data_IF_202604993647
#
_entry.id   IF_202604993647
#
_cell.length_a   1.000
_cell.length_b   1.000
_cell.length_c   1.000
_cell.angle_alpha   90.00
_cell.angle_beta   90.00
_cell.angle_gamma   90.00
#
_symmetry.space_group_name_H-M   'P 1'
#
loop_
_entity.id
_entity.type
_entity.pdbx_description
1 polymer ?
#
# COMPACT_ATOMS: atom_id res chain seq x y z
N UNK A 1 -7.91 7.87 40.41
CA UNK A 1 -8.31 8.83 39.10
C UNK A 1 -8.18 8.46 38.04
N UNK A 2 -8.87 8.39 37.39
CA UNK A 2 -9.41 7.84 35.89
C UNK A 2 -8.61 8.57 35.16
N UNK A 3 -7.29 8.25 34.85
CA UNK A 3 -6.25 8.67 33.51
C UNK A 3 -6.65 8.59 32.39
N UNK A 4 -7.38 9.16 31.48
CA UNK A 4 -8.13 8.87 30.10
C UNK A 4 -6.88 9.30 29.54
N UNK A 5 -6.10 8.19 28.89
CA UNK A 5 -4.78 8.27 27.61
C UNK A 5 -5.75 9.09 26.42
N UNK A 6 -5.84 10.08 26.76
CA UNK A 6 -6.99 10.43 25.00
C UNK A 6 -6.21 11.87 24.61
N UNK A 7 -5.51 12.39 25.54
CA UNK A 7 -4.74 13.99 25.30
C UNK A 7 -3.71 13.90 24.77
N UNK A 8 -3.03 12.87 23.59
CA UNK A 8 -1.59 13.31 23.24
C UNK A 8 -2.20 13.45 21.88
N UNK A 9 -2.79 14.38 21.47
CA UNK A 9 -2.80 14.24 19.66
C UNK A 9 -1.68 14.47 19.53
N UNK A 10 -0.94 13.27 18.76
CA UNK A 10 0.71 13.22 18.39
C UNK A 10 0.22 13.68 16.68
N UNK A 11 1.53 14.44 15.85
CA UNK A 11 1.67 15.24 14.92
C UNK A 11 1.08 14.25 13.78
N UNK A 12 0.85 12.70 14.43
CA UNK A 12 1.24 12.17 13.47
C UNK A 12 -0.67 11.58 13.09
N UNK A 13 -1.30 11.50 14.23
CA UNK A 13 -3.03 11.56 14.15
C UNK A 13 -3.49 13.14 13.23
N UNK A 14 -2.89 14.22 13.79
CA UNK A 14 -3.45 15.47 12.91
C UNK A 14 -2.90 15.07 11.88
N UNK A 15 -1.94 14.75 11.47
CA UNK A 15 -1.80 14.60 9.94
C UNK A 15 -2.44 13.48 9.06
N UNK A 16 -2.40 12.37 9.32
CA UNK A 16 -3.80 11.30 9.43
C UNK A 16 -4.96 11.88 8.87
N UNK A 17 -5.49 12.46 10.09
CA UNK A 17 -7.02 13.15 10.02
C UNK A 17 -6.80 14.22 8.36
N UNK A 18 -6.22 15.12 8.22
CA UNK A 18 -5.89 15.89 7.42
C UNK A 18 -5.59 15.26 5.56
N UNK A 19 -5.40 14.19 6.35
CA UNK A 19 -5.26 13.32 4.98
C UNK A 19 -6.46 12.92 4.50
N UNK A 20 -7.28 12.71 5.41
CA UNK A 20 -8.47 12.00 5.40
C UNK A 20 -9.29 12.86 4.59
N UNK A 21 -9.35 14.16 5.38
CA UNK A 21 -10.24 15.18 5.29
C UNK A 21 -10.14 15.72 3.61
N UNK A 22 -8.62 15.79 3.55
CA UNK A 22 -8.20 16.26 2.27
C UNK A 22 -8.77 15.32 0.84
N UNK A 23 -8.85 13.85 1.23
CA UNK A 23 -9.46 13.04 0.28
C UNK A 23 -11.08 13.12 -0.09
N UNK A 24 -11.69 13.28 1.26
CA UNK A 24 -13.21 13.43 1.11
C UNK A 24 -13.21 14.71 0.45
N UNK A 25 -12.67 15.76 0.25
CA UNK A 25 -12.72 16.91 -0.29
C UNK A 25 -12.56 16.68 -2.11
N UNK A 26 -10.79 15.72 -2.42
CA UNK A 26 -10.77 16.09 -3.40
C UNK A 26 -11.75 15.26 -4.26
N UNK A 27 -12.87 13.84 -3.75
CA UNK A 27 -13.07 13.36 -4.27
C UNK A 27 -15.12 14.39 -4.70
N UNK A 28 -15.04 15.17 -3.89
CA UNK A 28 -16.28 16.06 -4.14
C UNK A 28 -16.00 17.46 -5.36
N UNK A 29 -14.50 17.44 -5.58
CA UNK A 29 -14.20 18.56 -6.19
C UNK A 29 -13.68 17.97 -7.70
N UNK A 30 -13.45 16.83 -7.72
CA UNK A 30 -13.19 16.20 -9.01
C UNK A 30 -14.55 15.88 -9.47
N UNK A 31 -14.68 17.08 -10.56
CA UNK A 31 -15.97 16.82 -11.71
C UNK A 31 -15.43 16.99 -13.51
N UNK A 32 -14.52 16.13 -13.36
CA UNK A 32 -14.19 15.81 -14.77
C UNK A 32 -13.20 16.80 -15.29
N UNK A 33 -12.06 16.73 -15.39
CA UNK A 33 -10.83 17.66 -15.86
C UNK A 33 -10.05 16.51 -16.86
N UNK A 34 -9.63 16.20 -17.75
CA UNK A 34 -8.59 15.50 -18.70
C UNK A 34 -7.49 16.27 -18.47
N UNK A 35 -6.54 15.13 -17.73
CA UNK A 35 -5.12 14.76 -17.11
C UNK A 35 -4.27 15.20 -18.43
N UNK A 36 -3.14 16.01 -18.43
CA UNK A 36 -2.50 16.24 -19.62
C UNK A 36 -0.92 15.66 -19.08
N UNK A 37 -0.23 14.53 -20.07
CA UNK A 37 0.22 13.67 -19.39
C UNK A 37 1.67 14.31 -18.71
N UNK A 38 2.45 15.73 -19.10
CA UNK A 38 2.95 16.32 -18.54
C UNK A 38 2.85 17.31 -17.54
N UNK A 39 1.98 17.05 -16.78
CA UNK A 39 1.47 17.58 -15.83
C UNK A 39 1.91 16.75 -14.36
N UNK A 40 1.36 15.22 -15.06
CA UNK A 40 2.38 13.69 -14.37
C UNK A 40 3.52 13.97 -14.18
N UNK A 41 4.75 14.48 -15.41
CA UNK A 41 5.91 14.37 -15.42
C UNK A 41 6.51 15.29 -14.54
N UNK A 42 5.67 16.26 -14.52
CA UNK A 42 5.83 17.41 -13.59
C UNK A 42 5.68 17.33 -11.97
N UNK A 43 4.93 16.79 -11.49
CA UNK A 43 4.65 15.97 -10.20
C UNK A 43 5.61 14.71 -9.67
N UNK A 44 6.04 13.90 -10.91
CA UNK A 44 7.08 13.17 -10.60
C UNK A 44 8.34 13.55 -10.37
N UNK A 45 8.89 14.50 -10.79
CA UNK A 45 10.13 15.71 -11.22
C UNK A 45 9.89 16.24 -9.34
N UNK A 46 9.24 17.10 -9.01
CA UNK A 46 8.79 17.65 -7.64
C UNK A 46 9.10 16.42 -6.60
N UNK A 47 8.47 15.35 -6.73
CA UNK A 47 8.79 13.85 -5.71
C UNK A 47 9.68 13.80 -5.82
N UNK A 48 10.54 13.66 -7.02
CA UNK A 48 11.70 12.91 -6.82
C UNK A 48 13.07 14.17 -6.29
N UNK A 49 13.01 15.05 -6.59
CA UNK A 49 13.65 16.27 -6.01
C UNK A 49 13.88 16.31 -4.71
N UNK A 50 11.90 16.25 -4.00
CA UNK A 50 11.97 16.32 -2.92
C UNK A 50 12.69 15.13 -1.92
N UNK A 51 12.47 13.59 -3.06
CA UNK A 51 12.86 12.43 -1.75
C UNK A 51 14.28 12.41 -1.67
N UNK A 52 15.14 13.03 -2.81
CA UNK A 52 16.73 13.26 -2.53
C UNK A 52 16.73 14.07 -1.02
N UNK A 53 15.91 15.12 -0.75
CA UNK A 53 16.62 15.80 0.54
C UNK A 53 15.91 15.82 1.62
N UNK A 54 14.72 14.63 1.47
CA UNK A 54 13.98 14.49 2.57
C UNK A 54 14.23 12.54 2.67
N UNK A 55 14.82 12.06 3.42
CA UNK A 55 14.88 10.18 3.31
C UNK A 55 14.01 10.38 4.67
N UNK A 56 12.71 9.98 5.35
CA UNK A 56 12.33 10.07 6.55
C UNK A 56 11.15 9.67 6.25
N UNK A 57 10.68 8.59 7.20
CA UNK A 57 9.43 7.73 7.38
C UNK A 57 8.55 8.24 7.90
N UNK A 58 7.47 8.29 7.71
CA UNK A 58 6.34 8.80 8.40
C UNK A 58 6.02 8.41 10.10
N UNK A 59 6.53 7.51 10.38
CA UNK A 59 6.37 6.96 11.64
C UNK A 59 7.38 8.08 12.95
N UNK A 60 8.63 8.42 12.18
CA UNK A 60 9.57 9.21 12.84
C UNK A 60 9.38 10.78 12.72
N UNK A 61 8.31 11.16 11.99
CA UNK A 61 8.38 12.34 11.61
C UNK A 61 7.92 13.27 13.12
N UNK A 62 9.26 14.50 13.41
CA UNK A 62 8.51 15.62 14.07
C UNK A 62 7.79 16.69 13.48
N UNK A 63 6.98 17.38 14.24
CA UNK A 63 6.08 18.27 13.74
C UNK A 63 6.41 19.41 12.58
N UNK A 64 7.67 19.45 12.48
CA UNK A 64 8.55 20.80 11.90
C UNK A 64 8.90 19.94 10.35
N UNK A 65 8.50 18.55 10.19
CA UNK A 65 8.86 17.89 9.14
C UNK A 65 7.21 17.35 8.57
N UNK A 66 6.38 17.20 9.36
CA UNK A 66 5.40 17.06 9.03
C UNK A 66 4.21 17.71 7.97
N UNK A 67 4.64 18.53 8.04
CA UNK A 67 4.02 20.35 7.27
C UNK A 67 4.65 19.70 5.79
N UNK A 68 5.78 19.86 5.37
CA UNK A 68 6.42 19.73 4.27
C UNK A 68 5.84 18.24 3.28
N UNK A 69 5.75 17.11 3.92
CA UNK A 69 5.45 15.99 4.26
C UNK A 69 3.43 15.81 3.33
N UNK A 70 3.06 16.96 4.41
CA UNK A 70 1.79 16.81 3.68
C UNK A 70 1.65 17.45 2.34
N UNK A 71 2.15 18.08 2.18
CA UNK A 71 2.11 18.65 0.55
C UNK A 71 2.84 18.12 -0.54
N UNK A 72 4.35 17.23 -0.07
CA UNK A 72 4.13 16.03 -1.18
C UNK A 72 3.35 15.14 -1.16
N UNK A 73 2.87 14.45 -0.50
CA UNK A 73 1.78 13.34 -0.68
C UNK A 73 0.68 14.03 -1.47
N UNK A 74 0.61 15.24 -1.28
CA UNK A 74 -0.89 15.41 -2.00
C UNK A 74 -0.66 15.85 -3.44
N UNK A 75 0.61 15.89 -3.81
CA UNK A 75 1.21 16.23 -5.03
C UNK A 75 1.25 14.94 -5.21
N UNK A 76 1.76 13.78 -4.81
CA UNK A 76 1.50 12.27 -5.09
C UNK A 76 0.63 11.61 -5.30
N UNK A 77 -1.11 11.81 -4.34
CA UNK A 77 -2.04 11.52 -4.52
C UNK A 77 -2.85 12.11 -5.96
N UNK A 78 -2.54 13.83 -6.40
CA UNK A 78 -2.79 14.53 -7.52
C UNK A 78 -1.88 13.01 -8.90
N UNK A 79 -0.65 13.29 -8.50
CA UNK A 79 -0.16 12.20 -9.61
C UNK A 79 -0.38 10.65 -9.72
N UNK A 80 -0.98 10.23 -8.94
CA UNK A 80 -1.73 8.37 -8.46
C UNK A 80 -2.57 8.79 -9.29
N UNK A 81 -3.63 9.67 -9.07
CA UNK A 81 -5.07 9.99 -10.00
C UNK A 81 -5.08 10.20 -11.36
N UNK A 82 -3.75 11.01 -11.99
CA UNK A 82 -3.53 11.09 -13.16
C UNK A 82 -3.02 9.80 -13.97
N UNK A 83 -2.04 9.34 -13.51
CA UNK A 83 -1.57 7.86 -13.64
C UNK A 83 -2.95 6.91 -14.21
N UNK A 84 -3.49 6.56 -13.14
CA UNK A 84 -4.92 5.83 -13.18
C UNK A 84 -5.83 6.50 -14.08
N UNK A 85 -6.22 7.74 -14.85
CA UNK A 85 -6.79 8.30 -15.65
C UNK A 85 -6.23 7.80 -17.14
N UNK A 86 -4.86 7.49 -17.32
CA UNK A 86 -4.27 7.26 -18.40
C UNK A 86 -4.35 6.23 -18.47
N UNK A 87 -4.27 4.95 -17.31
CA UNK A 87 -4.34 3.95 -17.56
C UNK A 87 -5.53 3.61 -18.07
N UNK A 88 -6.72 4.31 -17.49
CA UNK A 88 -8.01 3.89 -17.95
C UNK A 88 -8.72 4.09 -18.97
N UNK A 89 -8.08 5.09 -19.75
CA UNK A 89 -8.29 5.06 -21.16
C UNK A 89 -7.23 4.99 -22.01
N UNK A 90 -5.98 4.36 -22.13
CA UNK A 90 -5.36 3.12 -23.11
C UNK A 90 -5.27 1.87 -22.79
N UNK A 91 -5.73 1.07 -21.26
CA UNK A 91 -5.51 -0.04 -20.82
C UNK A 91 -7.27 -0.82 -20.68
N UNK A 92 -8.01 -0.91 -20.51
CA UNK A 92 -9.03 -1.18 -20.17
C UNK A 92 -9.27 -2.43 -19.67
N UNK A 93 -8.77 -3.74 -20.12
CA UNK A 93 -8.11 -4.18 -19.39
C UNK A 93 -7.41 -4.25 -17.84
N UNK A 94 -6.20 -3.92 -18.39
CA UNK A 94 -5.41 -3.58 -16.90
C UNK A 94 -6.00 -2.74 -15.83
N UNK A 95 -6.61 -1.75 -16.14
CA UNK A 95 -7.90 -1.09 -15.56
C UNK A 95 -8.43 -1.68 -14.79
N UNK A 96 -9.66 -2.59 -15.35
CA UNK A 96 -9.92 -3.22 -14.93
C UNK A 96 -9.56 -4.86 -13.89
N UNK A 97 -8.48 -5.45 -14.31
CA UNK A 97 -7.65 -5.95 -13.16
C UNK A 97 -7.12 -4.98 -11.82
N UNK A 98 -6.47 -3.84 -11.99
CA UNK A 98 -6.19 -3.38 -10.63
C UNK A 98 -7.49 -2.93 -10.01
N UNK A 99 -8.52 -2.37 -10.84
CA UNK A 99 -9.98 -2.00 -10.11
C UNK A 99 -10.16 -3.31 -9.09
N UNK A 100 -10.43 -4.55 -9.81
CA UNK A 100 -10.33 -5.84 -8.84
C UNK A 100 -9.68 -6.13 -7.98
N UNK A 101 -8.21 -6.13 -8.12
CA UNK A 101 -7.32 -6.30 -6.73
C UNK A 101 -7.29 -4.95 -5.62
N UNK A 102 -7.53 -3.86 -6.41
CA UNK A 102 -8.20 -2.77 -5.26
C UNK A 102 -9.53 -3.00 -4.73
N UNK A 103 -10.71 -3.50 -5.15
CA UNK A 103 -11.58 -3.91 -3.96
C UNK A 103 -11.86 -5.28 -3.53
N UNK A 104 -10.50 -5.80 -3.43
CA UNK A 104 -10.63 -7.16 -2.88
C UNK A 104 -9.04 -6.98 -1.84
N UNK A 105 -8.49 -5.58 -1.72
CA UNK A 105 -6.89 -5.17 -1.33
C UNK A 105 -7.27 -5.77 0.32
N UNK A 106 -8.15 -5.96 0.90
CA UNK A 106 -8.06 -6.08 2.28
C UNK A 106 -7.41 -7.71 3.20
N UNK A 107 -8.65 -8.57 1.64
CA UNK A 107 -8.59 -9.19 1.49
C UNK A 107 -7.10 -10.23 1.31
N UNK A 108 -6.48 -9.61 0.67
CA UNK A 108 -5.33 -9.60 -0.26
C UNK A 108 -4.47 -9.71 0.61
N UNK A 109 -4.52 -8.09 1.20
CA UNK A 109 -3.59 -8.05 2.69
C UNK A 109 -3.46 -8.54 3.44
N UNK A 110 -4.34 -9.42 4.16
CA UNK A 110 -4.69 -9.96 5.55
C UNK A 110 -3.66 -11.81 4.56
N UNK A 111 -4.21 -12.10 3.24
CA UNK A 111 -3.63 -13.66 2.72
C UNK A 111 -2.25 -13.58 2.80
N UNK A 112 -1.64 -12.08 2.44
CA UNK A 112 -0.21 -11.34 2.13
C UNK A 112 0.62 -12.12 3.08
N UNK A 113 0.44 -11.56 4.37
CA UNK A 113 1.14 -11.76 5.83
C UNK A 113 1.42 -13.39 5.94
N UNK A 114 -0.17 -13.97 5.74
CA UNK A 114 0.44 -15.55 6.01
C UNK A 114 1.17 -16.06 4.91
N UNK A 115 0.71 -16.19 3.70
CA UNK A 115 1.41 -16.34 2.89
C UNK A 115 3.47 -15.94 2.96
N UNK A 116 3.22 -15.21 3.63
CA UNK A 116 4.77 -15.05 3.79
C UNK A 116 5.32 -16.32 5.56
N UNK A 117 4.51 -16.32 5.75
CA UNK A 117 4.59 -17.75 6.87
C UNK A 117 4.94 -18.75 6.06
N UNK A 118 4.43 -19.18 5.42
CA UNK A 118 4.52 -20.23 4.38
C UNK A 118 6.16 -20.21 3.93
N UNK A 119 6.73 -19.25 3.29
CA UNK A 119 8.26 -18.84 2.76
C UNK A 119 8.83 -18.57 3.85
N UNK A 120 8.87 -18.36 5.03
CA UNK A 120 9.37 -18.67 6.33
C UNK A 120 9.64 -19.92 6.72
N UNK A 121 8.74 -20.47 6.84
CA UNK A 121 8.96 -21.70 7.23
C UNK A 121 9.40 -22.74 6.10
N UNK A 122 9.23 -22.46 5.11
CA UNK A 122 10.23 -23.41 4.13
C UNK A 122 11.61 -22.71 4.60
N UNK A 123 11.97 -21.80 4.34
CA UNK A 123 13.38 -21.47 4.72
C UNK A 123 14.07 -21.95 5.90
N UNK A 124 12.77 -21.95 7.36
CA UNK A 124 13.53 -22.40 8.31
C UNK A 124 13.61 -23.96 8.12
N UNK A 125 13.26 -24.87 7.67
CA UNK A 125 12.75 -25.77 7.14
C UNK A 125 14.49 -26.39 6.36
N UNK A 126 14.64 -25.56 5.65
CA UNK A 126 15.64 -25.78 4.14
C UNK A 126 17.29 -25.43 5.33
N UNK A 127 17.05 -24.61 6.55
CA UNK A 127 18.27 -23.78 6.97
C UNK A 127 18.62 -24.68 7.77
N UNK A 128 17.65 -25.67 8.75
CA UNK A 128 17.59 -25.89 9.87
C UNK A 128 17.40 -24.98 11.40
N UNK A 129 16.72 -23.38 10.92
CA UNK A 129 16.63 -23.28 12.03
C UNK A 129 15.78 -23.04 13.17
N UNK A 130 15.93 -22.07 14.05
CA UNK A 130 14.37 -22.63 15.27
C UNK A 130 13.18 -22.24 14.47
N UNK A 131 12.26 -22.56 15.43
CA UNK A 131 11.00 -22.59 14.92
C UNK A 131 10.34 -21.01 15.40
N UNK A 132 11.21 -20.14 16.63
CA UNK A 132 10.90 -19.10 16.68
C UNK A 132 11.21 -18.09 15.98
N UNK A 133 12.23 -18.08 14.98
CA UNK A 133 12.08 -17.31 13.81
C UNK A 133 10.89 -17.11 13.19
N UNK A 134 9.74 -18.23 12.93
CA UNK A 134 8.86 -17.83 12.20
C UNK A 134 7.64 -17.28 12.92
N UNK A 135 7.97 -16.93 14.04
CA UNK A 135 7.20 -15.31 14.96
C UNK A 135 7.45 -14.05 14.57
N UNK A 136 8.80 -13.78 13.41
CA UNK A 136 9.34 -12.52 12.75
C UNK A 136 8.57 -11.95 11.83
N UNK A 137 8.17 -10.92 12.20
CA UNK A 137 7.11 -9.64 11.54
C UNK A 137 7.73 -8.69 10.76
N UNK A 138 7.33 -8.20 9.18
CA UNK A 138 6.51 -9.03 8.34
C UNK A 138 7.39 -10.85 7.72
N UNK A 139 8.26 -10.87 7.86
CA UNK A 139 9.74 -11.36 7.16
C UNK A 139 10.86 -11.45 7.70
N UNK A 140 11.97 -12.34 7.62
CA UNK A 140 12.75 -12.74 8.17
C UNK A 140 14.05 -11.86 7.42
N UNK A 141 14.20 -10.75 7.75
CA UNK A 141 14.82 -9.53 7.23
C UNK A 141 16.20 -9.96 6.85
N UNK A 142 17.27 -10.68 7.60
CA UNK A 142 18.34 -11.35 7.27
C UNK A 142 18.58 -11.83 5.72
N UNK A 143 17.65 -12.66 5.56
CA UNK A 143 17.41 -13.71 4.53
C UNK A 143 16.35 -13.07 3.30
N UNK A 144 15.98 -12.20 3.27
CA UNK A 144 14.96 -11.14 2.53
C UNK A 144 16.14 -10.56 1.79
N UNK A 145 17.04 -9.47 2.50
CA UNK A 145 18.48 -8.85 2.42
C UNK A 145 19.48 -9.72 1.05
N UNK A 146 19.21 -11.10 1.62
CA UNK A 146 20.44 -12.02 0.57
C UNK A 146 19.48 -12.51 -0.62
N UNK A 147 17.93 -11.86 -1.24
CA UNK A 147 17.55 -12.32 -2.43
C UNK A 147 16.30 -12.98 -2.00
N UNK A 148 16.32 -13.58 -0.75
CA UNK A 148 14.56 -14.17 -0.59
C UNK A 148 13.51 -13.34 -0.60
N UNK A 149 14.05 -12.03 -0.80
CA UNK A 149 12.70 -11.11 -1.32
C UNK A 149 11.78 -11.49 -2.20
N UNK A 150 12.65 -12.46 -3.61
CA UNK A 150 12.05 -12.23 -4.63
C UNK A 150 10.88 -13.73 -4.61
N UNK A 151 11.32 -14.22 -3.68
CA UNK A 151 10.46 -15.58 -3.15
C UNK A 151 9.66 -15.20 -2.54
N UNK A 152 9.36 -14.44 -1.31
CA UNK A 152 8.80 -13.86 -1.05
C UNK A 152 7.62 -13.14 -1.65
N UNK A 153 7.89 -12.24 -2.32
CA UNK A 153 6.90 -11.45 -3.35
C UNK A 153 6.42 -12.64 -4.01
N UNK A 154 7.01 -13.51 -5.07
CA UNK A 154 6.52 -13.66 -6.14
C UNK A 154 5.26 -15.21 -5.55
N UNK A 155 5.49 -15.65 -4.38
CA UNK A 155 4.78 -17.19 -3.76
C UNK A 155 3.80 -16.01 -3.11
N UNK A 156 3.85 -14.64 -2.41
CA UNK A 156 2.37 -14.20 -1.81
C UNK A 156 1.70 -13.62 -2.55
N UNK A 157 2.10 -13.40 -3.96
CA UNK A 157 1.31 -12.66 -4.60
C UNK A 157 0.56 -13.72 -5.96
N UNK A 158 0.85 -15.13 -5.63
CA UNK A 158 0.57 -15.98 -5.96
C UNK A 158 -0.39 -16.77 -5.40
N UNK A 159 -0.30 -16.80 -4.26
CA UNK A 159 -1.15 -17.38 -3.16
C UNK A 159 -2.28 -16.29 -2.67
N UNK A 160 -2.02 -15.17 -2.98
CA UNK A 160 -3.04 -14.28 -2.58
C UNK A 160 -4.15 -14.03 -3.42
N UNK A 161 -3.26 -13.94 -5.04
CA UNK A 161 -4.07 -13.86 -6.23
C UNK A 161 -4.92 -14.77 -6.07
N UNK A 162 -4.53 -16.07 -6.22
CA UNK A 162 -5.26 -17.06 -6.43
C UNK A 162 -6.87 -16.83 -5.52
N UNK A 163 -6.48 -17.11 -4.12
CA UNK A 163 -7.18 -17.09 -2.78
C UNK A 163 -8.42 -16.15 -2.94
N UNK A 164 -8.11 -14.85 -3.49
CA UNK A 164 -8.63 -13.97 -4.16
C UNK A 164 -9.84 -14.19 -5.25
N UNK A 165 -9.37 -14.48 -6.09
CA UNK A 165 -10.25 -15.22 -7.29
C UNK A 165 -10.77 -16.96 -7.10
N UNK A 166 -10.35 -17.50 -6.17
CA UNK A 166 -11.66 -18.53 -5.21
C UNK A 166 -12.49 -17.84 -5.10
N UNK A 167 -12.27 -17.10 -3.69
CA UNK A 167 -12.93 -16.55 -3.18
C UNK A 167 -14.37 -15.88 -4.01
N UNK A 168 -13.98 -15.26 -5.25
CA UNK A 168 -15.06 -14.28 -5.82
C UNK A 168 -15.43 -15.63 -6.51
N UNK A 169 -14.87 -16.37 -6.87
CA UNK A 169 -15.81 -17.73 -7.74
C UNK A 169 -16.92 -18.66 -6.75
N UNK A 170 -16.30 -18.86 -5.20
CA UNK A 170 -17.41 -19.25 -4.74
C UNK A 170 -18.40 -18.17 -4.18
N UNK A 171 -18.66 -17.16 -4.12
CA UNK A 171 -19.50 -16.19 -3.71
C UNK A 171 -20.67 -16.03 -5.15
N UNK A 172 -19.85 -16.33 -6.34
CA UNK A 172 -21.27 -16.27 -7.38
C UNK A 172 -21.22 -17.46 -7.60
N UNK A 173 -20.99 -18.37 -7.42
CA UNK A 173 -21.49 -19.81 -7.75
C UNK A 173 -22.37 -19.89 -6.40
N UNK A 174 -22.58 -19.30 -5.49
CA UNK A 174 -23.38 -19.22 -4.23
C UNK A 174 -24.90 -18.46 -4.78
N UNK A 175 -24.58 -17.33 -5.36
CA UNK A 175 -25.80 -16.64 -6.09
C UNK A 175 -26.80 -16.84 -7.20
N UNK A 176 -26.42 -18.55 -7.34
CA UNK A 176 -26.69 -19.13 -8.20
C UNK A 176 -27.78 -20.13 -8.48
N UNK A 177 -27.33 -20.68 -6.80
CA UNK A 177 -28.39 -21.40 -6.40
C UNK A 177 -29.97 -20.59 -5.77
#
# INVERSE_FOLDING_TARGET
>A
GLALPVFNINSLTFLCTAFFLTGYIFKHVERGGGISAWRIILCFAIIATFSRFFHKEIVGTTFKSTIPYFFIALVGSYMTWGICALINGKFGKLSHALCWIGLNTLTILTWHFLAFKVVSLFIIYRYSLDIERLGEFPVMIEYAKVGWWVVYFLVSMAITLSIAYINKWIHNSWLKL
#
